data_IF_718931856586
#
_entry.id   IF_718931856586
#
_cell.length_a   1.000
_cell.length_b   1.000
_cell.length_c   1.000
_cell.angle_alpha   90.00
_cell.angle_beta   90.00
_cell.angle_gamma   90.00
#
_symmetry.space_group_name_H-M   'P 1'
#
loop_
_entity.id
_entity.type
_entity.pdbx_description
1 polymer ?
#
# COMPACT_ATOMS: atom_id res chain seq x y z
N UNK A 1 22.19 -73.03 20.65
CA UNK A 1 20.99 -72.18 20.07
C UNK A 1 21.54 -70.59 21.16
N UNK A 2 21.98 -70.16 20.21
CA UNK A 2 22.36 -68.28 20.14
C UNK A 2 20.76 -67.37 20.18
N UNK A 3 20.25 -66.79 20.51
CA UNK A 3 19.12 -65.95 20.87
C UNK A 3 20.06 -64.99 20.32
N UNK A 4 19.62 -64.28 18.69
CA UNK A 4 19.77 -62.58 17.97
C UNK A 4 18.04 -62.12 18.88
N UNK A 5 18.67 -61.00 19.83
CA UNK A 5 18.05 -59.89 19.81
C UNK A 5 18.20 -58.56 19.20
N UNK A 6 17.20 -58.73 18.32
CA UNK A 6 16.87 -57.26 17.54
C UNK A 6 17.07 -56.11 18.03
N UNK A 7 17.73 -54.91 17.95
CA UNK A 7 17.34 -53.61 18.54
C UNK A 7 16.88 -53.02 17.40
N UNK A 8 15.56 -52.72 17.74
CA UNK A 8 14.94 -51.60 16.84
C UNK A 8 15.14 -50.51 17.42
N UNK A 9 16.01 -49.11 16.99
CA UNK A 9 16.60 -47.91 16.69
C UNK A 9 14.87 -47.15 15.87
N UNK A 10 14.51 -46.83 17.02
CA UNK A 10 13.42 -45.67 16.91
C UNK A 10 14.00 -44.43 16.96
N UNK A 11 13.90 -44.08 15.41
CA UNK A 11 14.28 -42.50 15.02
C UNK A 11 12.82 -41.84 15.38
N UNK A 12 13.53 -41.24 15.93
CA UNK A 12 12.49 -40.35 16.96
C UNK A 12 13.10 -39.18 16.02
N UNK A 13 11.79 -38.54 15.11
CA UNK A 13 12.05 -37.53 13.77
C UNK A 13 11.22 -36.38 14.80
N UNK A 14 12.43 -35.76 15.36
CA UNK A 14 11.69 -34.71 16.17
C UNK A 14 11.61 -33.42 14.47
N UNK A 15 10.04 -33.95 14.25
CA UNK A 15 9.21 -32.76 13.82
C UNK A 15 9.61 -31.18 15.00
N UNK A 16 10.44 -30.50 13.64
CA UNK A 16 10.53 -28.71 14.74
C UNK A 16 8.77 -28.53 14.14
N UNK A 17 8.26 -28.17 15.33
CA UNK A 17 6.98 -27.62 15.02
C UNK A 17 7.58 -25.93 14.07
N UNK A 18 7.31 -26.11 13.11
CA UNK A 18 6.88 -25.32 12.60
C UNK A 18 5.91 -24.05 13.15
N UNK A 19 5.86 -22.61 13.80
CA UNK A 19 5.20 -21.89 14.17
C UNK A 19 4.23 -21.84 12.91
N UNK A 20 3.13 -22.30 12.96
CA UNK A 20 2.12 -21.93 11.87
C UNK A 20 1.81 -20.87 12.40
N UNK A 21 1.91 -19.49 10.94
CA UNK A 21 1.64 -18.81 10.38
C UNK A 21 0.23 -18.47 9.45
N UNK A 22 -0.90 -18.13 10.79
CA UNK A 22 -2.37 -18.35 10.21
C UNK A 22 -2.39 -16.94 9.34
N UNK A 23 -2.87 -17.18 7.87
CA UNK A 23 -3.17 -15.95 7.01
C UNK A 23 -4.74 -16.54 7.12
N UNK A 24 -5.01 -15.40 5.79
CA UNK A 24 -6.55 -14.81 5.63
C UNK A 24 -5.90 -14.81 3.96
N UNK A 25 -6.12 -15.59 3.00
CA UNK A 25 -5.86 -15.39 1.66
C UNK A 25 -7.00 -14.99 0.77
N UNK A 26 -7.05 -13.98 0.06
CA UNK A 26 -7.80 -13.99 -0.99
C UNK A 26 -7.10 -14.05 -2.19
N UNK A 27 -8.00 -14.41 -3.04
CA UNK A 27 -7.69 -15.10 -4.65
C UNK A 27 -8.61 -14.00 -5.57
N UNK A 28 -7.49 -13.88 -6.62
CA UNK A 28 -8.54 -13.44 -7.86
C UNK A 28 -10.03 -13.55 -7.94
N UNK A 29 -10.05 -15.08 -8.41
CA UNK A 29 -11.30 -15.58 -8.87
C UNK A 29 -12.28 -16.40 -7.93
N UNK A 30 -11.73 -15.84 -6.46
CA UNK A 30 -12.61 -16.74 -5.25
C UNK A 30 -13.51 -15.80 -4.63
N UNK A 31 -14.68 -16.30 -4.60
CA UNK A 31 -16.08 -15.55 -3.89
C UNK A 31 -15.69 -15.02 -2.57
N UNK A 32 -14.67 -16.41 -1.60
CA UNK A 32 -14.80 -16.28 -0.09
C UNK A 32 -12.74 -16.37 0.20
N UNK A 33 -12.79 -15.86 0.89
CA UNK A 33 -11.54 -15.90 1.48
C UNK A 33 -11.16 -17.31 1.98
N UNK A 34 -9.89 -17.92 1.85
CA UNK A 34 -9.23 -19.05 2.25
C UNK A 34 -8.47 -18.96 3.46
N UNK A 35 -9.06 -19.46 4.74
CA UNK A 35 -8.44 -19.76 6.18
C UNK A 35 -7.15 -20.55 5.71
N UNK A 36 -5.72 -20.12 6.26
CA UNK A 36 -4.83 -21.28 5.90
C UNK A 36 -3.43 -20.88 6.94
N UNK A 37 -2.31 -22.00 7.02
CA UNK A 37 -1.35 -21.78 7.24
C UNK A 37 -0.07 -21.51 6.32
N UNK A 38 0.74 -20.28 6.44
CA UNK A 38 2.19 -20.04 5.23
C UNK A 38 2.80 -21.43 5.07
N UNK A 39 2.79 -22.05 3.99
CA UNK A 39 4.43 -23.37 4.03
C UNK A 39 5.57 -22.81 3.56
N UNK A 40 5.19 -22.21 2.40
CA UNK A 40 6.04 -21.26 1.39
C UNK A 40 5.70 -20.52 0.72
N UNK A 41 6.71 -19.47 0.41
CA UNK A 41 6.04 -18.58 -0.40
C UNK A 41 7.65 -18.19 -1.75
N UNK A 42 7.19 -18.18 -2.55
CA UNK A 42 8.23 -17.85 -3.99
C UNK A 42 7.40 -17.03 -4.57
N UNK A 43 8.48 -16.01 -5.65
CA UNK A 43 7.69 -15.26 -6.44
C UNK A 43 6.96 -15.48 -7.45
N UNK A 44 6.65 -17.00 -7.61
CA UNK A 44 5.59 -17.51 -8.49
C UNK A 44 4.76 -18.01 -7.77
N UNK A 45 4.88 -18.70 -6.61
CA UNK A 45 3.33 -19.53 -5.71
C UNK A 45 3.65 -19.59 -3.97
N UNK A 46 2.43 -19.67 -3.92
CA UNK A 46 2.34 -19.46 -2.23
C UNK A 46 1.98 -20.58 -1.95
N UNK A 47 2.51 -21.81 -1.05
CA UNK A 47 2.08 -22.90 -0.59
C UNK A 47 1.29 -22.91 0.63
N UNK A 48 0.34 -22.81 1.17
CA UNK A 48 -0.57 -22.72 2.41
C UNK A 48 -0.59 -24.40 2.88
N UNK A 49 -1.06 -24.68 4.26
CA UNK A 49 -2.20 -25.89 4.79
C UNK A 49 -3.44 -25.07 4.99
N UNK A 50 -4.54 -25.70 4.21
CA UNK A 50 -5.86 -25.74 5.26
C UNK A 50 -6.87 -26.48 5.32
N UNK A 51 -6.81 -26.31 6.87
CA UNK A 51 -7.87 -27.68 6.99
C UNK A 51 -6.83 -28.86 7.28
N UNK A 52 -5.40 -28.47 7.08
CA UNK A 52 -4.35 -30.11 7.26
C UNK A 52 -4.35 -30.75 5.54
N UNK A 53 -5.19 -29.83 4.60
CA UNK A 53 -5.00 -30.22 3.11
C UNK A 53 -3.57 -28.55 2.27
N UNK A 54 -2.65 -29.95 1.77
CA UNK A 54 -1.93 -28.60 1.13
C UNK A 54 -2.59 -28.21 0.01
N UNK A 55 -2.52 -27.02 -0.15
CA UNK A 55 -2.79 -25.66 -1.56
C UNK A 55 -1.82 -25.06 -2.01
N UNK A 56 -1.74 -24.97 -3.09
CA UNK A 56 -1.12 -24.22 -3.91
C UNK A 56 -1.57 -23.45 -4.91
N UNK A 57 -1.21 -21.99 -4.76
CA UNK A 57 -1.76 -20.98 -5.36
C UNK A 57 -0.58 -20.04 -6.33
N UNK A 58 -1.11 -19.89 -7.58
CA UNK A 58 0.07 -19.11 -8.18
C UNK A 58 -0.10 -17.90 -7.76
N UNK A 59 1.25 -16.61 -7.41
CA UNK A 59 1.08 -15.46 -6.92
C UNK A 59 0.51 -14.38 -7.50
N UNK A 60 0.61 -15.06 -9.08
CA UNK A 60 -0.14 -13.86 -9.98
C UNK A 60 -1.83 -13.97 -9.66
N UNK A 61 -2.07 -14.97 -9.12
CA UNK A 61 -3.63 -15.55 -8.57
C UNK A 61 -4.04 -15.09 -7.21
N UNK A 62 -3.28 -14.39 -6.66
CA UNK A 62 -3.12 -13.83 -5.59
C UNK A 62 -3.53 -12.22 -5.23
N UNK A 63 -4.57 -12.13 -4.42
CA UNK A 63 -4.78 -10.24 -4.10
C UNK A 63 -3.81 -9.72 -2.69
N UNK A 64 -4.24 -11.27 -2.17
CA UNK A 64 -3.58 -10.34 -0.51
C UNK A 64 -3.51 -11.77 0.20
N UNK A 65 -2.49 -11.76 1.52
CA UNK A 65 -2.25 -12.48 2.32
C UNK A 65 -2.10 -11.90 3.65
N UNK A 66 -3.02 -12.16 4.53
CA UNK A 66 -3.32 -11.25 5.82
C UNK A 66 -2.96 -12.15 6.70
N UNK A 67 -2.09 -11.77 7.81
CA UNK A 67 -1.83 -12.64 8.71
C UNK A 67 -2.28 -11.81 10.13
N UNK A 68 -2.02 -10.74 10.68
CA UNK A 68 -2.28 -9.92 11.32
C UNK A 68 -2.36 -8.41 10.87
N UNK A 69 -3.12 -7.43 11.94
CA UNK A 69 -3.15 -5.93 11.91
C UNK A 69 -1.80 -5.82 12.17
N UNK A 70 -1.47 -4.57 11.82
CA UNK A 70 -0.20 -4.08 11.94
C UNK A 70 -0.51 -3.17 13.16
N UNK A 71 0.48 -2.86 14.25
CA UNK A 71 0.51 -2.13 15.18
C UNK A 71 2.13 -0.94 15.30
N UNK A 72 1.43 0.63 15.28
CA UNK A 72 2.46 1.45 15.36
C UNK A 72 2.90 1.41 16.58
N UNK A 73 4.46 1.81 16.83
CA UNK A 73 5.07 1.57 17.80
C UNK A 73 5.27 3.08 18.03
N UNK A 74 5.29 3.42 19.37
CA UNK A 74 5.33 5.10 19.68
C UNK A 74 6.66 5.71 20.04
N UNK A 75 7.33 6.79 19.57
CA UNK A 75 8.39 7.15 19.66
C UNK A 75 9.25 6.56 18.38
N UNK A 76 8.56 5.82 17.26
CA UNK A 76 8.95 6.08 15.47
C UNK A 76 9.09 7.65 15.14
N UNK A 77 10.07 7.18 14.46
CA UNK A 77 10.35 8.26 12.85
C UNK A 77 9.67 7.60 11.69
N UNK A 78 9.40 7.92 10.89
CA UNK A 78 8.72 7.69 9.33
C UNK A 78 9.76 8.27 8.33
N UNK A 79 10.84 6.81 8.12
CA UNK A 79 11.49 7.05 6.38
C UNK A 79 10.78 6.88 5.51
N UNK A 80 10.66 7.71 4.87
CA UNK A 80 9.78 7.86 3.31
C UNK A 80 10.71 7.42 2.63
N UNK A 81 10.65 6.62 1.45
CA UNK A 81 11.49 6.25 0.75
C UNK A 81 11.28 6.78 -0.99
N UNK A 82 11.79 6.46 -1.89
CA UNK A 82 11.65 7.53 -3.46
C UNK A 82 10.55 6.58 -3.76
N UNK A 83 10.73 5.41 -3.71
CA UNK A 83 9.72 4.25 -3.96
C UNK A 83 7.79 4.44 -3.19
N UNK A 84 8.22 5.25 -2.52
CA UNK A 84 7.15 5.63 -1.85
C UNK A 84 6.79 4.08 -0.06
N UNK A 85 7.64 3.89 -0.20
CA UNK A 85 7.58 2.78 1.06
C UNK A 85 8.20 3.77 2.29
N UNK A 86 7.98 2.77 3.55
CA UNK A 86 7.71 3.75 4.47
C UNK A 86 8.61 2.40 5.53
N UNK A 87 9.67 3.06 6.36
CA UNK A 87 9.85 2.28 7.29
C UNK A 87 10.18 3.21 8.61
N UNK A 88 9.16 2.45 9.53
CA UNK A 88 8.85 2.86 10.76
C UNK A 88 10.15 2.05 11.52
N UNK A 89 10.39 3.83 12.49
CA UNK A 89 11.80 3.27 13.43
C UNK A 89 12.80 4.53 13.47
N UNK A 90 13.06 4.39 14.62
CA UNK A 90 14.45 5.65 15.14
C UNK A 90 15.50 5.73 14.55
N UNK A 91 15.77 7.36 14.44
CA UNK A 91 16.68 7.67 13.32
C UNK A 91 18.05 7.27 14.46
N UNK A 92 18.99 6.72 14.27
CA UNK A 92 20.30 6.80 15.31
C UNK A 92 21.45 7.61 14.58
N UNK A 93 21.51 8.11 13.61
CA UNK A 93 22.54 8.92 12.98
C UNK A 93 22.99 8.21 11.61
N UNK A 94 24.23 8.50 11.37
CA UNK A 94 25.07 8.03 10.29
C UNK A 94 25.96 6.81 11.01
N UNK A 95 26.47 6.32 10.12
CA UNK A 95 27.75 5.23 10.17
C UNK A 95 28.80 5.72 10.60
N UNK A 96 29.52 4.97 11.47
CA UNK A 96 30.88 5.45 12.03
C UNK A 96 31.81 5.02 10.51
N UNK A 97 32.78 5.99 10.49
CA UNK A 97 33.56 5.81 9.42
C UNK A 97 34.90 4.57 10.14
N UNK A 98 34.51 3.57 9.67
CA UNK A 98 35.59 2.06 9.83
C UNK A 98 37.17 2.92 9.08
N UNK A 99 37.69 3.53 10.59
CA UNK A 99 39.35 3.62 10.56
C UNK A 99 40.03 3.03 9.51
N UNK A 100 40.13 1.45 8.87
CA UNK A 100 41.06 0.95 7.54
C UNK A 100 40.63 0.74 6.18
N UNK A 101 39.97 2.07 5.95
CA UNK A 101 39.42 2.13 4.37
C UNK A 101 39.43 3.37 3.94
N UNK A 102 40.06 4.05 2.82
CA UNK A 102 40.34 5.41 2.64
C UNK A 102 38.55 5.60 2.06
N UNK A 103 38.31 6.35 2.44
CA UNK A 103 36.43 6.95 2.41
C UNK A 103 36.49 6.83 1.03
N UNK A 104 35.72 5.74 0.93
CA UNK A 104 34.78 5.28 -0.03
C UNK A 104 33.70 6.55 0.27
N UNK A 105 32.79 7.13 -0.58
CA UNK A 105 31.40 7.79 -0.53
C UNK A 105 30.49 6.93 -0.25
N UNK A 106 30.44 5.95 0.55
CA UNK A 106 29.77 5.54 1.44
C UNK A 106 28.75 5.67 2.39
N UNK A 107 29.59 6.84 2.77
CA UNK A 107 28.87 7.33 4.15
C UNK A 107 27.19 8.44 3.93
N UNK A 108 26.85 8.52 2.86
CA UNK A 108 25.57 8.64 2.49
C UNK A 108 24.42 8.06 3.17
N UNK A 109 24.48 7.19 4.19
CA UNK A 109 23.62 6.77 5.05
C UNK A 109 23.54 6.83 6.11
N UNK A 110 21.43 7.09 6.33
CA UNK A 110 21.34 6.83 7.90
C UNK A 110 20.90 5.63 8.34
N UNK A 111 21.31 5.57 9.49
CA UNK A 111 21.53 4.51 10.13
C UNK A 111 19.62 4.59 11.35
N UNK A 112 18.73 3.37 10.57
CA UNK A 112 17.69 3.77 11.41
C UNK A 112 17.38 1.98 12.07
N UNK A 113 16.60 2.12 13.56
CA UNK A 113 16.63 1.05 14.18
C UNK A 113 14.76 0.74 14.03
N UNK A 114 14.25 -0.38 13.43
CA UNK A 114 13.17 -0.80 13.21
C UNK A 114 12.59 -1.75 13.76
N UNK A 115 12.04 -1.93 14.57
CA UNK A 115 11.57 -3.27 15.41
C UNK A 115 11.07 -4.55 14.54
N UNK A 116 10.57 -4.04 13.39
CA UNK A 116 10.43 -5.33 12.38
C UNK A 116 11.67 -5.70 11.91
N UNK A 117 12.50 -4.74 11.24
CA UNK A 117 13.74 -4.58 10.37
C UNK A 117 14.72 -5.24 10.74
N UNK A 118 15.11 -4.85 12.22
CA UNK A 118 16.33 -4.38 13.08
C UNK A 118 17.51 -3.18 12.41
N UNK A 119 18.14 -3.24 12.71
CA UNK A 119 18.77 -1.95 12.31
C UNK A 119 19.58 -1.93 10.85
N UNK A 120 19.08 -0.94 10.12
CA UNK A 120 19.19 -0.31 8.84
C UNK A 120 20.15 0.28 8.60
N UNK A 121 21.12 0.10 7.81
CA UNK A 121 21.86 1.72 6.97
C UNK A 121 20.81 1.81 5.60
N UNK A 122 20.20 2.74 5.60
CA UNK A 122 19.52 3.43 4.15
C UNK A 122 20.36 4.39 3.76
N UNK A 123 20.26 4.50 2.49
CA UNK A 123 21.29 5.74 1.76
C UNK A 123 20.20 6.76 1.42
N UNK A 124 21.40 7.62 1.71
CA UNK A 124 20.11 8.95 1.69
C UNK A 124 19.29 9.45 0.12
N UNK A 125 19.94 8.62 -0.92
CA UNK A 125 19.60 8.63 -2.32
C UNK A 125 18.54 8.05 -2.47
N UNK A 126 18.15 7.20 -1.61
CA UNK A 126 17.19 6.13 -1.20
C UNK A 126 15.93 6.80 -0.85
N UNK A 127 16.06 8.24 0.18
CA UNK A 127 14.92 8.45 0.92
C UNK A 127 14.70 9.87 0.31
N UNK A 128 13.26 9.97 0.52
CA UNK A 128 12.48 11.18 -0.09
C UNK A 128 12.65 11.81 1.11
N UNK A 129 11.98 11.61 2.34
CA UNK A 129 11.68 12.38 3.75
C UNK A 129 11.85 11.36 4.90
N UNK A 130 12.21 12.40 5.98
CA UNK A 130 12.17 11.72 7.31
C UNK A 130 11.28 12.67 8.02
N UNK A 131 10.41 12.18 8.68
CA UNK A 131 9.45 12.63 9.68
C UNK A 131 9.97 12.25 11.18
N UNK A 132 10.03 13.60 11.70
CA UNK A 132 10.67 13.30 13.36
C UNK A 132 9.01 12.79 14.23
N UNK A 133 7.74 13.58 13.77
CA UNK A 133 6.74 13.99 14.04
C UNK A 133 5.66 13.04 13.07
N UNK A 134 4.97 12.09 14.16
CA UNK A 134 4.25 10.80 13.36
C UNK A 134 2.87 10.80 13.33
N UNK A 135 1.99 12.30 13.77
CA UNK A 135 0.47 11.87 13.68
C UNK A 135 0.27 12.80 12.12
N UNK A 136 1.14 12.89 11.23
CA UNK A 136 0.39 13.49 10.05
C UNK A 136 1.31 12.60 8.57
N UNK A 137 0.17 11.88 8.04
CA UNK A 137 0.54 11.59 6.78
C UNK A 137 1.74 12.11 6.00
N UNK A 138 2.28 11.10 5.88
CA UNK A 138 3.57 11.77 4.65
C UNK A 138 3.09 12.53 3.68
N UNK A 139 4.12 14.07 3.70
CA UNK A 139 3.40 14.68 2.69
C UNK A 139 3.26 13.95 0.96
N UNK A 140 2.19 13.89 0.71
CA UNK A 140 2.10 13.23 -0.91
C UNK A 140 3.46 14.08 -1.43
N UNK A 141 4.29 12.89 -2.24
CA UNK A 141 5.61 13.53 -2.99
C UNK A 141 5.39 14.90 -4.14
N UNK A 142 6.51 15.55 -3.09
CA UNK A 142 6.57 17.04 -3.89
C UNK A 142 6.99 16.78 -4.91
N UNK A 143 7.19 18.11 -5.65
CA UNK A 143 7.68 18.76 -6.44
C UNK A 143 9.14 18.58 -6.65
N UNK A 144 9.83 18.52 -7.69
CA UNK A 144 11.47 18.05 -7.56
C UNK A 144 11.65 19.72 -6.69
N UNK A 145 12.89 18.81 -5.90
CA UNK A 145 13.49 19.81 -4.95
C UNK A 145 15.19 20.02 -5.23
N UNK A 146 15.67 20.78 -5.54
CA UNK A 146 17.02 21.21 -6.07
C UNK A 146 18.19 21.14 -4.75
N UNK A 147 17.90 21.87 -3.37
CA UNK A 147 17.96 21.71 -2.06
C UNK A 147 17.24 20.55 -1.30
N UNK A 148 18.22 19.77 -0.29
CA UNK A 148 17.54 20.07 1.14
C UNK A 148 16.81 20.68 2.10
N UNK A 149 15.65 20.16 2.50
CA UNK A 149 15.24 20.93 3.05
C UNK A 149 14.45 20.97 4.92
N UNK A 150 15.11 21.22 5.77
CA UNK A 150 14.49 21.08 7.16
C UNK A 150 13.30 21.91 7.80
N UNK A 151 12.43 20.77 8.07
CA UNK A 151 11.27 22.08 8.37
C UNK A 151 11.47 21.83 9.92
N UNK A 152 11.04 23.33 10.85
CA UNK A 152 11.28 22.77 12.41
C UNK A 152 9.58 22.78 12.71
N UNK A 153 9.79 22.64 13.94
CA UNK A 153 8.06 22.27 14.91
C UNK A 153 7.37 23.40 15.17
N UNK A 154 8.17 24.43 15.11
CA UNK A 154 7.81 26.14 14.85
C UNK A 154 7.42 26.55 13.47
N UNK A 155 7.30 25.67 12.70
CA UNK A 155 6.99 26.15 11.16
C UNK A 155 7.78 26.65 10.73
N UNK A 156 9.18 27.30 10.69
CA UNK A 156 10.50 27.78 9.97
C UNK A 156 10.97 26.19 9.20
N UNK A 157 11.50 26.97 7.98
CA UNK A 157 12.14 25.95 7.22
C UNK A 157 13.33 26.79 6.62
N UNK A 158 14.94 25.76 6.53
CA UNK A 158 15.97 25.90 6.17
C UNK A 158 16.20 25.35 4.90
N UNK A 159 16.41 25.41 3.89
CA UNK A 159 17.00 25.33 2.80
C UNK A 159 18.50 25.49 2.42
N UNK A 160 19.21 23.97 2.31
CA UNK A 160 20.40 24.10 2.21
C UNK A 160 21.11 22.44 1.82
N UNK A 161 21.60 22.00 1.93
CA UNK A 161 22.28 20.59 2.29
C UNK A 161 22.64 19.89 3.52
N UNK A 162 22.01 18.50 3.33
CA UNK A 162 22.46 17.82 4.68
C UNK A 162 23.82 17.54 4.94
N UNK A 163 24.79 17.84 5.81
CA UNK A 163 25.95 17.25 6.05
C UNK A 163 26.09 16.04 6.44
N UNK A 164 25.14 15.74 7.84
CA UNK A 164 25.40 14.29 8.75
C UNK A 164 24.38 14.38 9.19
N UNK A 165 23.84 13.64 9.65
CA UNK A 165 23.31 13.08 11.27
C UNK A 165 24.41 12.31 11.88
N UNK A 166 24.06 12.92 13.22
CA UNK A 166 24.70 12.86 14.36
C UNK A 166 23.49 11.83 15.52
N UNK A 167 23.99 11.42 16.44
CA UNK A 167 23.62 10.82 17.39
C UNK A 167 21.97 11.51 18.39
N UNK A 168 22.07 12.41 18.23
CA UNK A 168 20.58 13.81 18.37
C UNK A 168 20.59 15.27 17.74
N UNK A 169 21.73 15.27 16.84
CA UNK A 169 21.09 16.24 15.96
C UNK A 169 21.73 15.87 14.78
N UNK A 170 21.26 17.12 13.84
CA UNK A 170 21.80 16.98 12.10
C UNK A 170 22.88 18.15 11.84
N UNK A 171 23.89 17.81 11.19
CA UNK A 171 24.70 19.01 10.91
C UNK A 171 24.30 19.57 9.34
N UNK A 172 23.53 21.12 9.24
CA UNK A 172 23.20 21.11 8.26
C UNK A 172 23.80 22.77 7.58
N UNK A 173 24.20 22.76 6.15
CA UNK A 173 24.84 23.63 5.89
C UNK A 173 23.83 24.68 4.56
N UNK A 174 23.63 25.83 5.45
CA UNK A 174 22.59 26.62 4.57
C UNK A 174 22.98 28.05 4.76
N UNK A 175 22.83 28.79 3.76
CA UNK A 175 23.08 30.37 3.59
C UNK A 175 23.58 31.29 4.80
N UNK A 176 23.00 30.55 6.20
CA UNK A 176 23.18 31.08 7.56
C UNK A 176 25.01 30.28 7.96
N UNK A 177 25.74 29.53 6.97
CA UNK A 177 27.11 28.49 7.54
C UNK A 177 26.26 27.21 7.88
N UNK A 178 27.35 26.46 8.38
CA UNK A 178 26.80 25.38 9.15
C UNK A 178 26.02 25.37 10.45
N UNK A 179 25.50 24.69 10.42
CA UNK A 179 24.29 24.87 11.68
C UNK A 179 24.39 23.33 12.10
N UNK A 180 24.20 23.00 13.66
CA UNK A 180 23.52 21.99 14.36
C UNK A 180 22.01 22.18 14.55
N UNK A 181 21.21 21.30 14.22
CA UNK A 181 19.89 21.10 14.55
C UNK A 181 19.50 19.91 15.15
N UNK A 182 18.99 19.96 16.66
CA UNK A 182 18.66 19.21 17.43
C UNK A 182 17.38 18.25 17.14
N UNK A 183 16.90 17.28 16.89
CA UNK A 183 16.67 16.32 16.62
C UNK A 183 14.84 16.43 17.18
N UNK A 184 15.02 17.22 18.32
CA UNK A 184 13.56 17.34 19.55
C UNK A 184 13.25 18.80 18.45
N UNK A 185 13.91 19.90 17.65
CA UNK A 185 13.32 21.26 17.15
C UNK A 185 13.14 20.40 15.59
N UNK A 186 13.64 19.40 15.09
CA UNK A 186 12.85 18.80 13.64
C UNK A 186 11.25 18.34 13.68
N UNK A 187 10.68 18.89 12.95
CA UNK A 187 9.22 17.75 12.30
C UNK A 187 9.43 16.95 10.93
N UNK A 188 10.43 17.63 10.24
CA UNK A 188 10.50 16.54 8.78
C UNK A 188 12.43 17.44 8.48
N UNK A 189 12.87 15.96 7.33
CA UNK A 189 13.60 17.00 6.77
C UNK A 189 13.48 16.18 5.37
N UNK A 190 13.28 16.72 4.00
CA UNK A 190 12.89 16.48 3.20
C UNK A 190 14.44 16.70 2.08
N UNK A 191 14.25 15.23 1.30
CA UNK A 191 15.47 15.42 0.94
C UNK A 191 15.80 15.88 -0.84
N UNK A 192 16.73 16.47 -1.28
CA UNK A 192 16.98 17.37 -2.68
C UNK A 192 16.68 15.99 -3.97
N UNK A 193 15.68 16.01 -4.68
CA UNK A 193 15.60 15.26 -6.47
C UNK A 193 16.60 15.22 -6.79
N UNK A 194 17.70 15.08 -6.61
CA UNK A 194 18.56 15.18 -7.94
C UNK A 194 18.89 13.50 -8.57
N UNK A 195 18.19 13.69 -9.77
CA UNK A 195 18.20 12.88 -10.53
C UNK A 195 16.52 12.40 -11.05
N UNK A 196 16.99 11.24 -12.12
CA UNK A 196 15.58 10.86 -12.42
C UNK A 196 14.33 10.34 -11.38
N UNK A 197 13.25 10.54 -11.63
CA UNK A 197 12.08 10.31 -10.67
C UNK A 197 11.72 8.56 -10.26
N UNK A 198 11.67 7.98 -9.76
CA UNK A 198 11.36 6.60 -9.19
C UNK A 198 10.29 6.80 -9.96
N UNK A 199 10.27 5.36 -11.18
CA UNK A 199 9.48 4.59 -11.50
C UNK A 199 9.09 3.38 -11.43
N UNK A 200 7.89 2.84 -11.12
CA UNK A 200 7.80 1.51 -10.55
C UNK A 200 7.71 0.92 -11.90
N UNK A 201 8.34 -0.51 -11.33
CA UNK A 201 8.28 -1.67 -12.53
C UNK A 201 6.91 -2.09 -13.11
N UNK A 202 6.94 -2.45 -13.84
CA UNK A 202 6.03 -2.78 -14.85
C UNK A 202 6.15 -4.45 -14.93
N UNK A 203 6.22 -5.07 -13.42
CA UNK A 203 6.41 -6.58 -13.15
C UNK A 203 5.59 -6.37 -12.10
N UNK A 204 5.65 -8.15 -11.84
CA UNK A 204 4.46 -8.20 -10.48
C UNK A 204 5.29 -8.03 -9.24
N UNK A 205 4.41 -7.29 -8.50
CA UNK A 205 5.28 -6.73 -7.06
C UNK A 205 4.30 -7.16 -6.09
N UNK A 206 5.35 -7.12 -5.01
CA UNK A 206 5.11 -7.34 -3.40
C UNK A 206 5.15 -6.51 -2.52
N UNK A 207 4.06 -5.84 -2.32
CA UNK A 207 3.15 -4.76 -1.09
C UNK A 207 3.20 -5.22 0.02
N UNK A 208 4.78 -5.59 1.32
CA UNK A 208 4.34 -5.95 2.25
C UNK A 208 4.47 -5.43 3.44
N UNK A 209 3.84 -5.36 4.13
CA UNK A 209 3.48 -4.50 5.42
C UNK A 209 4.03 -5.06 6.77
N UNK A 210 4.38 -4.94 7.29
CA UNK A 210 5.27 -5.35 8.60
C UNK A 210 4.46 -4.78 9.56
N UNK A 211 4.75 -5.80 10.79
CA UNK A 211 4.51 -5.26 11.95
C UNK A 211 4.35 -4.38 13.11
N UNK A 212 5.57 -3.30 12.64
CA UNK A 212 6.00 -2.73 12.77
C UNK A 212 5.10 -1.10 12.28
N UNK A 213 4.19 -2.10 11.19
CA UNK A 213 3.85 -0.66 10.12
C UNK A 213 4.69 -0.28 9.08
N UNK A 214 6.01 -0.82 8.92
CA UNK A 214 6.68 -0.41 8.04
C UNK A 214 6.21 -1.23 6.86
N UNK A 215 6.25 -0.13 5.66
CA UNK A 215 6.17 -0.77 4.25
C UNK A 215 7.27 -1.17 3.06
N UNK A 216 6.86 -2.26 2.49
CA UNK A 216 8.53 -2.78 1.73
C UNK A 216 7.89 -3.12 0.07
N UNK A 217 8.49 -2.40 -1.01
CA UNK A 217 7.69 -2.84 -2.44
C UNK A 217 8.69 -3.71 -2.50
N UNK A 218 8.94 -4.74 -3.18
CA UNK A 218 10.32 -5.63 -3.65
C UNK A 218 9.50 -6.74 -5.24
N UNK A 219 10.07 -6.87 -6.13
CA UNK A 219 9.80 -7.32 -7.35
C UNK A 219 10.20 -9.21 -7.30
N UNK A 220 10.88 -9.40 -5.50
CA UNK A 220 10.87 -10.75 -5.52
C UNK A 220 10.69 -11.02 -3.69
N UNK A 221 9.71 -11.65 -3.37
CA UNK A 221 9.31 -12.16 -1.79
C UNK A 221 9.53 -13.77 -1.83
N UNK A 222 10.01 -14.23 -0.56
CA UNK A 222 10.20 -15.59 -0.28
C UNK A 222 10.06 -15.81 1.24
N UNK A 223 9.50 -16.91 1.62
CA UNK A 223 8.75 -17.31 2.68
C UNK A 223 9.18 -18.74 3.24
N UNK A 224 10.34 -19.17 4.04
CA UNK A 224 10.77 -20.39 4.40
C UNK A 224 10.47 -20.32 5.65
N UNK A 225 9.63 -20.21 5.81
CA UNK A 225 8.89 -20.77 7.35
C UNK A 225 9.22 -20.07 8.49
N UNK A 226 10.62 -19.43 9.00
CA UNK A 226 11.12 -18.70 9.74
C UNK A 226 11.52 -17.15 9.56
N UNK A 227 11.86 -17.34 8.08
CA UNK A 227 12.67 -15.92 7.35
C UNK A 227 11.54 -15.60 6.26
N UNK A 228 11.44 -14.13 6.06
CA UNK A 228 10.76 -13.61 4.91
C UNK A 228 11.71 -12.85 4.37
N UNK A 229 12.17 -12.73 2.73
CA UNK A 229 12.72 -12.15 2.41
C UNK A 229 11.85 -11.07 0.90
N UNK A 230 12.41 -10.33 0.44
CA UNK A 230 12.24 -9.00 -0.18
C UNK A 230 13.39 -8.65 -0.79
N UNK A 231 13.10 -8.36 -1.72
CA UNK A 231 14.08 -7.77 -2.81
C UNK A 231 13.74 -6.67 -3.12
N UNK A 232 13.59 -5.16 -2.61
CA UNK A 232 13.22 -4.00 -2.83
C UNK A 232 13.55 -3.38 -4.45
N UNK A 233 12.55 -2.46 -4.79
CA UNK A 233 12.38 -1.95 -6.29
C UNK A 233 13.83 -1.11 -5.99
N UNK A 234 13.73 -0.72 -5.04
CA UNK A 234 15.47 0.06 -5.01
C UNK A 234 16.30 -0.92 -4.84
N UNK A 235 17.20 -1.62 -5.12
CA UNK A 235 17.89 -2.76 -5.13
C UNK A 235 18.53 -3.06 -3.56
N UNK A 236 17.56 -2.77 -3.06
CA UNK A 236 17.81 -3.38 -1.30
C UNK A 236 17.15 -4.45 -0.94
N UNK A 237 18.29 -5.91 -0.67
CA UNK A 237 17.25 -7.20 -0.32
C UNK A 237 17.17 -6.55 1.77
N UNK A 238 15.78 -7.03 1.96
CA UNK A 238 15.23 -7.03 3.05
C UNK A 238 15.27 -8.58 3.70
N UNK A 239 15.72 -8.65 4.88
CA UNK A 239 15.48 -9.81 5.50
C UNK A 239 14.96 -9.45 7.14
N UNK A 240 13.53 -10.61 6.90
CA UNK A 240 13.21 -10.52 8.60
C UNK A 240 12.62 -11.30 9.16
N UNK A 241 12.31 -11.42 10.57
CA UNK A 241 11.32 -13.09 10.96
C UNK A 241 9.99 -13.02 10.54
N UNK A 242 9.68 -13.97 9.88
CA UNK A 242 8.54 -14.24 9.28
C UNK A 242 7.31 -13.63 10.24
N UNK A 243 7.31 -13.92 11.13
CA UNK A 243 6.24 -13.00 12.55
C UNK A 243 6.09 -11.70 12.44
N UNK A 244 7.17 -11.11 11.76
CA UNK A 244 6.79 -9.59 11.95
C UNK A 244 6.35 -9.34 10.21
N UNK A 245 5.48 -10.21 9.77
CA UNK A 245 5.10 -9.54 8.31
C UNK A 245 3.29 -10.02 8.70
N UNK A 246 3.21 -8.72 8.63
CA UNK A 246 1.61 -7.94 8.87
C UNK A 246 0.71 -8.74 7.75
N UNK A 247 0.83 -8.37 6.39
CA UNK A 247 0.04 -8.38 5.14
C UNK A 247 1.00 -8.98 3.63
N UNK A 248 0.97 -9.50 3.09
CA UNK A 248 1.30 -9.13 1.87
C UNK A 248 0.60 -8.97 0.94
N UNK A 249 0.34 -7.75 -0.43
CA UNK A 249 -0.37 -7.74 -1.49
C UNK A 249 0.24 -7.45 -2.58
N UNK A 250 -0.36 -8.34 -3.60
CA UNK A 250 0.11 -8.25 -5.07
C UNK A 250 -0.48 -7.44 -5.79
N UNK A 251 0.89 -6.46 -6.43
CA UNK A 251 0.65 -5.33 -7.11
C UNK A 251 0.83 -5.76 -8.78
N UNK A 252 0.48 -5.29 -9.73
CA UNK A 252 0.77 -5.11 -11.20
C UNK A 252 0.44 -7.16 -11.23
N UNK A 253 -0.33 -7.77 -10.94
CA UNK A 253 -0.99 -8.60 -10.82
C UNK A 253 -2.33 -9.06 -12.33
N UNK A 254 -2.85 -9.61 -12.21
CA UNK A 254 -4.02 -9.41 -12.83
C UNK A 254 -5.07 -8.82 -12.54
N UNK A 255 -5.12 -8.27 -11.13
CA UNK A 255 -5.95 -7.00 -10.93
C UNK A 255 -5.40 -5.75 -10.72
N UNK A 256 -5.92 -4.84 -11.38
CA UNK A 256 -6.11 -3.41 -11.25
C UNK A 256 -6.56 -2.51 -10.76
N UNK A 257 -6.47 -1.38 -9.68
CA UNK A 257 -7.61 -1.00 -9.03
C UNK A 257 -7.52 0.62 -9.86
N UNK A 258 -9.06 0.48 -10.07
CA UNK A 258 -9.34 1.85 -10.96
C UNK A 258 -8.55 3.00 -9.49
N UNK A 259 -8.24 3.11 -8.82
CA UNK A 259 -7.76 3.59 -7.66
C UNK A 259 -6.66 3.87 -8.16
N UNK A 260 -5.82 3.50 -8.91
CA UNK A 260 -3.98 3.50 -9.19
C UNK A 260 -3.89 3.68 -10.49
N UNK A 261 -5.42 3.62 -11.18
CA UNK A 261 -5.36 4.60 -13.00
C UNK A 261 -5.85 5.95 -12.09
N UNK A 262 -4.87 6.82 -13.46
CA UNK A 262 -5.66 7.94 -13.96
C UNK A 262 -6.72 8.00 -14.92
N UNK A 263 -7.73 8.48 -14.56
CA UNK A 263 -9.16 8.85 -15.34
C UNK A 263 -8.53 9.70 -16.51
N UNK A 264 -8.72 8.84 -17.60
CA UNK A 264 -8.98 9.61 -18.95
C UNK A 264 -9.62 10.68 -19.57
N UNK A 265 -10.90 11.01 -18.12
CA UNK A 265 -11.65 12.04 -18.55
C UNK A 265 -12.20 12.36 -16.99
N UNK A 266 -12.53 13.31 -16.64
CA UNK A 266 -13.36 13.72 -15.09
C UNK A 266 -14.50 14.61 -15.65
N UNK A 267 -15.47 14.43 -15.24
CA UNK A 267 -16.86 15.08 -15.31
C UNK A 267 -17.41 15.83 -13.95
N UNK A 268 -17.27 16.46 -13.45
CA UNK A 268 -18.28 16.60 -11.90
C UNK A 268 -18.82 17.78 -12.69
N UNK A 269 -20.35 17.53 -12.24
CA UNK A 269 -21.91 18.90 -12.34
C UNK A 269 -22.39 19.08 -11.61
N UNK A 270 -22.34 19.64 -10.27
CA UNK A 270 -22.98 20.15 -9.47
C UNK A 270 -24.55 20.41 -9.47
N UNK A 271 -25.28 19.84 -8.44
CA UNK A 271 -26.86 20.14 -9.31
C UNK A 271 -27.26 21.85 -9.03
N UNK A 272 -26.34 22.70 -8.10
CA UNK A 272 -26.46 24.35 -8.35
C UNK A 272 -25.45 24.61 -8.74
N UNK A 273 -24.69 26.02 -8.83
CA UNK A 273 -24.03 26.99 -8.74
C UNK A 273 -22.81 26.55 -7.53
N UNK A 274 -22.76 25.34 -7.25
CA UNK A 274 -21.80 25.19 -6.07
C UNK A 274 -20.36 24.93 -6.82
N UNK A 275 -19.11 24.28 -5.93
CA UNK A 275 -17.96 23.85 -6.52
C UNK A 275 -18.42 22.81 -6.52
N UNK A 276 -17.63 21.90 -7.39
CA UNK A 276 -17.67 20.08 -7.12
C UNK A 276 -17.26 19.92 -5.72
N UNK A 277 -17.55 19.09 -5.38
CA UNK A 277 -16.52 18.26 -4.16
C UNK A 277 -15.54 17.88 -4.73
N UNK A 278 -15.28 17.25 -6.06
CA UNK A 278 -13.61 16.63 -6.26
C UNK A 278 -13.89 15.12 -6.01
N UNK A 279 -13.23 14.19 -6.72
CA UNK A 279 -13.55 12.92 -6.67
C UNK A 279 -12.26 12.76 -5.89
N UNK A 280 -12.20 11.35 -5.19
CA UNK A 280 -10.93 11.05 -4.00
C UNK A 280 -10.56 9.68 -4.50
N UNK A 281 -9.04 9.25 -4.26
CA UNK A 281 -8.62 8.05 -3.79
C UNK A 281 -8.63 7.25 -2.82
N UNK A 282 -9.15 5.75 -2.74
CA UNK A 282 -8.68 5.60 -1.76
C UNK A 282 -9.57 6.07 -0.35
N UNK A 283 -10.31 6.73 -1.01
CA UNK A 283 -11.24 7.94 0.37
C UNK A 283 -12.62 8.01 -0.24
N UNK A 284 -13.34 8.48 0.59
CA UNK A 284 -14.55 8.76 0.07
C UNK A 284 -14.22 10.22 0.26
N UNK A 285 -15.30 10.79 -0.32
CA UNK A 285 -15.40 12.24 -1.42
C UNK A 285 -15.43 13.23 -0.07
N UNK A 286 -15.74 12.93 1.41
CA UNK A 286 -15.61 13.48 2.48
C UNK A 286 -13.93 13.86 3.07
N UNK A 287 -13.33 12.96 2.50
CA UNK A 287 -11.69 12.53 2.88
C UNK A 287 -11.92 11.45 3.98
N UNK A 288 -13.02 10.84 4.45
CA UNK A 288 -13.08 9.84 5.87
C UNK A 288 -12.89 8.78 5.07
N UNK A 289 -12.27 7.51 5.59
CA UNK A 289 -12.54 6.23 5.43
C UNK A 289 -13.47 5.42 4.13
N UNK A 290 -13.26 4.66 2.84
CA UNK A 290 -14.40 4.12 2.12
C UNK A 290 -15.26 3.08 3.31
N UNK A 291 -16.59 3.18 3.88
CA UNK A 291 -17.14 2.31 4.69
C UNK A 291 -19.19 2.01 4.02
N UNK A 292 -19.12 0.94 4.07
CA UNK A 292 -20.32 0.54 3.34
C UNK A 292 -20.78 -0.76 4.14
N UNK A 293 -22.01 -0.09 4.79
CA UNK A 293 -22.81 -1.58 5.49
C UNK A 293 -21.83 -1.37 6.62
N UNK A 294 -21.26 -0.86 7.02
CA UNK A 294 -20.36 -1.98 8.54
C UNK A 294 -18.71 -1.82 7.88
N UNK A 295 -18.31 -2.34 6.46
CA UNK A 295 -17.38 -2.71 5.96
C UNK A 295 -16.00 -1.66 5.28
N UNK A 296 -14.89 -1.52 6.10
CA UNK A 296 -14.04 -0.59 5.86
C UNK A 296 -13.01 -1.25 4.53
N UNK A 297 -12.76 -0.55 3.39
CA UNK A 297 -12.06 -0.83 2.14
C UNK A 297 -11.18 0.36 1.64
N UNK A 298 -10.06 -0.81 1.51
CA UNK A 298 -8.76 -0.03 1.53
C UNK A 298 -8.25 0.98 0.39
N UNK A 299 -9.15 0.27 -0.94
CA UNK A 299 -9.26 0.58 -2.36
C UNK A 299 -10.16 1.19 -3.01
N UNK A 300 -10.76 2.38 -3.65
CA UNK A 300 -12.13 2.45 -4.27
C UNK A 300 -11.66 4.29 -4.59
N UNK A 301 -12.99 4.41 -5.55
CA UNK A 301 -13.30 5.75 -5.48
C UNK A 301 -14.24 6.40 -4.62
N UNK A 302 -14.41 7.84 -3.94
CA UNK A 302 -15.21 8.42 -3.45
C UNK A 302 -15.66 9.36 -4.62
N UNK A 303 -16.85 9.79 -4.50
CA UNK A 303 -17.43 10.38 -5.77
C UNK A 303 -18.72 11.20 -5.11
N UNK A 304 -19.35 12.31 -5.50
CA UNK A 304 -20.31 12.95 -5.20
C UNK A 304 -21.08 13.39 -6.26
N UNK A 305 -22.85 13.18 -6.29
CA UNK A 305 -23.47 13.01 -7.41
C UNK A 305 -23.53 14.72 -8.02
N UNK A 306 -23.70 15.02 -9.14
CA UNK A 306 -22.98 14.13 -10.80
C UNK A 306 -21.81 13.95 -10.70
N UNK A 307 -21.19 12.61 -11.17
CA UNK A 307 -19.52 12.44 -11.23
C UNK A 307 -19.81 11.58 -12.63
N UNK A 308 -19.08 11.95 -13.32
CA UNK A 308 -18.68 10.42 -15.05
C UNK A 308 -17.19 10.68 -14.51
N UNK A 309 -16.69 9.51 -14.20
CA UNK A 309 -15.12 8.48 -14.26
C UNK A 309 -14.78 7.80 -15.58
N UNK A 310 -14.19 7.93 -16.62
CA UNK A 310 -13.46 7.49 -17.73
C UNK A 310 -12.19 6.80 -17.64
N UNK A 311 -12.29 5.70 -17.92
CA UNK A 311 -10.66 4.85 -17.95
C UNK A 311 -10.73 4.71 -19.26
N UNK A 312 -9.27 4.44 -19.94
CA UNK A 312 -8.60 3.81 -20.96
C UNK A 312 -8.41 2.48 -20.50
N UNK A 313 -9.15 1.43 -21.20
CA UNK A 313 -9.34 0.09 -20.89
C UNK A 313 -8.10 -0.85 -21.40
N UNK A 314 -7.54 -0.27 -22.74
CA UNK A 314 -6.52 -0.77 -24.21
C UNK A 314 -7.23 -2.08 -25.12
N UNK A 315 -9.03 -2.51 -24.32
CA UNK A 315 -8.71 -4.14 -24.74
C UNK A 315 -8.54 -5.29 -23.78
N UNK A 316 -7.53 -4.79 -22.84
CA UNK A 316 -6.79 -5.99 -21.84
C UNK A 316 -7.54 -6.63 -20.88
N UNK A 317 -8.58 -5.76 -20.48
CA UNK A 317 -9.39 -6.37 -19.50
C UNK A 317 -10.15 -7.40 -19.81
N UNK A 318 -11.01 -8.21 -18.89
CA UNK A 318 -12.16 -9.19 -19.00
C UNK A 318 -13.46 -8.54 -18.29
N UNK A 319 -12.90 -8.82 -16.80
CA UNK A 319 -13.70 -7.97 -15.77
C UNK A 319 -13.65 -6.61 -14.89
N UNK A 320 -14.94 -5.85 -15.15
CA UNK A 320 -15.28 -4.79 -13.72
C UNK A 320 -15.45 -5.46 -12.71
N UNK A 321 -14.97 -4.91 -11.61
CA UNK A 321 -15.88 -5.33 -10.35
C UNK A 321 -15.57 -4.31 -9.37
N UNK A 322 -16.69 -4.02 -8.70
CA UNK A 322 -16.89 -3.08 -7.42
C UNK A 322 -17.85 -3.46 -6.31
N UNK A 323 -17.60 -2.87 -5.49
CA UNK A 323 -19.49 -2.51 -4.31
C UNK A 323 -19.60 -1.36 -4.51
N UNK A 324 -21.19 -0.72 -5.42
CA UNK A 324 -20.99 0.57 -4.58
C UNK A 324 -22.33 0.77 -4.07
N UNK A 325 -22.16 1.78 -3.04
CA UNK A 325 -23.01 2.42 -1.70
C UNK A 325 -22.94 3.51 -1.60
N UNK A 326 -23.60 4.22 -1.03
CA UNK A 326 -23.53 5.38 0.20
C UNK A 326 -22.74 5.40 1.57
N UNK A 327 -21.76 5.91 1.66
CA UNK A 327 -21.09 5.73 2.67
C UNK A 327 -21.35 6.16 3.98
N UNK A 328 -20.75 5.20 5.10
CA UNK A 328 -21.73 4.55 6.34
C UNK A 328 -21.16 6.19 6.97
N UNK A 329 -20.34 7.31 6.55
CA UNK A 329 -19.81 8.71 7.50
C UNK A 329 -21.41 9.67 7.35
N UNK A 330 -22.37 9.26 6.12
CA UNK A 330 -23.11 10.03 5.80
C UNK A 330 -24.67 9.51 6.86
N UNK A 331 -25.93 10.28 6.72
CA UNK A 331 -27.30 9.65 7.10
C UNK A 331 -27.91 9.84 5.84
N UNK A 332 -28.43 9.07 5.27
CA UNK A 332 -29.47 9.19 3.81
C UNK A 332 -28.51 9.16 2.73
N UNK A 333 -28.59 9.62 1.56
CA UNK A 333 -28.47 9.69 0.10
C UNK A 333 -28.85 8.83 -0.48
N UNK A 334 -28.84 8.95 -1.91
CA UNK A 334 -29.73 8.45 -2.70
C UNK A 334 -28.94 8.21 -3.92
N UNK A 335 -28.40 7.47 -5.02
CA UNK A 335 -27.67 8.28 -6.20
C UNK A 335 -28.47 7.04 -7.29
N UNK A 336 -28.25 7.36 -8.38
CA UNK A 336 -28.79 6.61 -9.56
C UNK A 336 -26.93 6.35 -10.34
N UNK A 337 -26.77 5.01 -10.65
CA UNK A 337 -25.13 4.69 -10.59
C UNK A 337 -25.70 3.69 -12.52
N UNK A 338 -24.63 3.88 -13.55
CA UNK A 338 -24.62 3.64 -14.72
C UNK A 338 -23.11 3.14 -15.14
N UNK A 339 -23.22 1.50 -15.60
CA UNK A 339 -21.74 1.98 -16.49
C UNK A 339 -21.56 2.07 -17.50
N UNK A 340 -20.78 2.37 -18.29
CA UNK A 340 -20.76 2.12 -20.04
C UNK A 340 -19.52 1.75 -20.47
N UNK A 341 -19.14 0.79 -21.10
CA UNK A 341 -18.29 -0.15 -21.86
C UNK A 341 -18.47 0.92 -23.47
N UNK A 342 -17.30 1.44 -23.85
CA UNK A 342 -17.50 1.86 -25.16
C UNK A 342 -18.52 3.04 -25.59
N UNK A 343 -19.29 3.62 -24.46
CA UNK A 343 -20.35 4.05 -24.58
C UNK A 343 -21.92 3.65 -24.70
N UNK A 344 -21.32 2.60 -24.57
CA UNK A 344 -22.92 1.78 -24.68
C UNK A 344 -22.70 1.06 -22.99
N UNK A 345 -23.75 1.53 -22.15
CA UNK A 345 -24.37 1.49 -20.94
C UNK A 345 -24.82 -0.51 -21.02
N UNK A 346 -23.82 -0.90 -20.40
CA UNK A 346 -23.24 -2.13 -19.73
C UNK A 346 -24.08 -2.24 -18.13
N UNK A 347 -23.76 -1.61 -17.47
CA UNK A 347 -24.91 -2.00 -16.21
C UNK A 347 -25.89 -0.44 -15.70
N UNK A 348 -27.02 -0.33 -15.02
CA UNK A 348 -27.83 -1.75 -15.50
C UNK A 348 -28.13 -1.72 -16.93
N UNK A 349 -28.35 -2.97 -17.36
CA UNK A 349 -28.37 -3.64 -18.21
C UNK A 349 -29.68 -2.63 -20.00
N UNK A 350 -30.96 -2.23 -18.31
CA UNK A 350 -31.87 -1.23 -18.72
C UNK A 350 -32.17 -0.35 -17.86
N UNK A 351 -32.35 1.02 -18.56
CA UNK A 351 -32.59 1.92 -17.64
C UNK A 351 -31.30 2.54 -16.21
N UNK A 352 -31.96 2.36 -14.85
CA UNK A 352 -31.04 3.33 -13.64
C UNK A 352 -31.18 2.38 -12.80
N UNK A 353 -30.24 2.33 -12.42
CA UNK A 353 -29.76 1.46 -10.77
C UNK A 353 -29.75 2.51 -9.28
N UNK A 354 -30.91 2.73 -8.91
CA UNK A 354 -30.42 3.38 -7.44
C UNK A 354 -30.49 2.44 -6.85
N UNK A 355 -29.23 3.23 -5.64
CA UNK A 355 -28.70 2.76 -4.73
C UNK A 355 -28.61 4.13 -3.58
N UNK A 356 -29.19 3.32 -2.31
CA UNK A 356 -29.35 4.55 -1.11
C UNK A 356 -28.63 3.78 -0.22
N UNK A 357 -28.53 4.65 1.10
CA UNK A 357 -28.19 4.16 2.72
C UNK A 357 -28.98 2.81 2.84
N UNK A 358 -30.31 2.95 2.68
CA UNK A 358 -31.20 1.63 3.27
C UNK A 358 -30.88 0.51 2.31
N UNK A 359 -30.69 0.65 1.03
CA UNK A 359 -30.30 -0.72 0.43
C UNK A 359 -29.17 -1.38 0.37
N UNK A 360 -28.09 -1.04 1.36
CA UNK A 360 -26.87 -1.44 1.35
C UNK A 360 -25.94 -1.10 -0.26
N UNK A 361 -25.07 -1.63 0.15
CA UNK A 361 -23.89 -2.23 -0.78
C UNK A 361 -24.19 -2.65 -2.05
N UNK A 362 -24.28 -2.71 -3.41
CA UNK A 362 -24.53 -3.24 -4.40
C UNK A 362 -23.48 -3.96 -4.94
N UNK A 363 -23.22 -5.39 -5.09
CA UNK A 363 -22.20 -5.84 -5.48
C UNK A 363 -22.49 -5.51 -7.39
N UNK A 364 -21.33 -5.31 -7.79
CA UNK A 364 -21.07 -5.19 -9.55
C UNK A 364 -20.20 -5.81 -9.96
N UNK A 365 -20.27 -6.86 -11.17
CA UNK A 365 -19.81 -7.66 -12.43
C UNK A 365 -20.21 -7.22 -13.28
N UNK A 366 -18.90 -7.22 -14.28
CA UNK A 366 -19.23 -6.77 -15.60
C UNK A 366 -18.32 -7.26 -16.75
N UNK A 367 -18.89 -7.77 -17.63
CA UNK A 367 -17.79 -8.41 -18.98
C UNK A 367 -17.55 -7.44 -19.35
N UNK A 368 -16.22 -7.12 -19.36
CA UNK A 368 -15.52 -5.86 -20.60
C UNK A 368 -14.95 -6.47 -21.03
N UNK A 369 -14.80 -7.31 -21.71
CA UNK A 369 -13.85 -8.32 -22.89
C UNK A 369 -13.57 -7.16 -23.84
N UNK A 370 -12.42 -7.00 -24.35
CA UNK A 370 -12.29 -6.14 -25.47
C UNK A 370 -12.33 -4.73 -25.47
N UNK A 371 -13.31 -4.26 -24.84
CA UNK A 371 -13.59 -2.86 -24.33
C UNK A 371 -12.14 -1.89 -24.14
N UNK A 372 -12.34 -0.94 -25.01
CA UNK A 372 -11.53 0.28 -25.09
C UNK A 372 -11.77 1.10 -23.85
N UNK A 373 -12.55 1.75 -23.50
CA UNK A 373 -12.92 2.39 -22.48
C UNK A 373 -14.33 1.73 -21.66
N UNK A 374 -14.11 2.12 -20.27
CA UNK A 374 -14.79 1.92 -18.77
C UNK A 374 -15.05 3.29 -18.27
N UNK A 375 -16.96 3.82 -18.43
CA UNK A 375 -17.00 5.17 -17.59
C UNK A 375 -17.95 4.48 -16.63
N UNK A 376 -17.94 4.93 -15.39
CA UNK A 376 -18.64 5.11 -14.32
C UNK A 376 -19.15 5.82 -14.20
N UNK A 377 -20.27 6.11 -13.67
CA UNK A 377 -21.51 7.12 -13.58
C UNK A 377 -22.44 7.10 -12.57
N UNK A 378 -22.28 8.19 -11.11
CA UNK A 378 -23.09 8.37 -10.17
C UNK A 378 -24.20 9.81 -10.67
N UNK A 379 -25.21 9.90 -10.67
CA UNK A 379 -26.37 10.76 -11.80
C UNK A 379 -26.98 10.76 -9.57
N UNK A 380 -27.85 12.42 -10.10
CA UNK A 380 -28.54 12.32 -8.85
C UNK A 380 -29.57 11.29 -8.76
N UNK A 381 -29.83 11.03 -7.27
CA UNK A 381 -31.22 10.01 -7.02
C UNK A 381 -32.61 11.09 -7.29
N UNK A 382 -33.09 10.85 -6.16
CA UNK A 382 -34.74 10.86 -5.73
C UNK A 382 -34.93 12.25 -5.25
N UNK A 383 -33.74 12.25 -4.03
CA UNK A 383 -33.58 13.38 -2.46
C UNK A 383 -32.74 14.52 -3.46
N UNK A 384 -32.64 14.89 -4.38
CA UNK A 384 -31.65 16.12 -4.80
C UNK A 384 -30.17 15.28 -4.66
N UNK A 385 -29.44 15.76 -4.34
CA UNK A 385 -27.85 15.41 -4.06
C UNK A 385 -27.73 15.94 -2.32
N UNK A 386 -28.42 15.54 -1.67
CA UNK A 386 -28.42 15.96 0.10
C UNK A 386 -27.67 14.43 0.04
N UNK A 387 -26.11 14.52 0.74
CA UNK A 387 -25.87 13.35 1.32
C UNK A 387 -25.74 12.23 0.36
N UNK A 388 -25.11 12.74 -1.20
CA UNK A 388 -24.73 11.84 -2.30
C UNK A 388 -23.27 11.23 -1.84
N UNK A 389 -22.91 10.95 -1.00
CA UNK A 389 -21.24 10.48 -0.40
C UNK A 389 -21.31 9.04 -1.32
N UNK A 390 -21.00 9.10 -2.68
CA UNK A 390 -21.00 7.81 -3.19
C UNK A 390 -19.66 6.83 -3.12
N UNK A 391 -19.32 5.73 -2.70
CA UNK A 391 -18.17 5.38 -3.25
C UNK A 391 -18.49 3.73 -3.82
N UNK A 392 -17.44 3.89 -4.78
CA UNK A 392 -16.92 2.77 -5.82
C UNK A 392 -15.74 2.28 -5.09
N UNK A 393 -16.54 1.31 -3.95
CA UNK A 393 -15.71 0.39 -3.30
C UNK A 393 -14.89 -0.60 -3.68
N UNK A 394 -13.72 -1.01 -3.42
CA UNK A 394 -12.50 -2.41 -4.19
C UNK A 394 -12.88 -1.80 -5.48
N UNK A 395 -13.01 -1.01 -6.32
CA UNK A 395 -13.41 -0.93 -7.92
C UNK A 395 -12.27 -1.61 -8.66
N UNK A 396 -12.36 -2.84 -9.38
CA UNK A 396 -10.87 -3.27 -9.78
C UNK A 396 -11.34 -4.35 -11.35
N UNK A 397 -10.47 -3.73 -12.23
CA UNK A 397 -10.43 -4.57 -13.26
C UNK A 397 -9.34 -5.90 -13.24
N UNK A 398 -10.59 -7.00 -14.16
CA UNK A 398 -9.28 -8.54 -13.83
C UNK A 398 -9.21 -8.63 -15.29
N UNK A 399 -7.62 -8.83 -15.73
CA UNK A 399 -6.89 -9.53 -16.93
C UNK A 399 -7.41 -10.50 -17.10
#
# INVERSE_FOLDING_TARGET
MRKLTAIILAAAILTAACAAHAAVITKVDAGKPIDGEIVSMTPDELRISSAGVAVNIKTIDLVSVVMRPPKRIDGTHSVQLRNGDVIAGVVVGSPEPKAEQPAKPADDSVLVRSASLGDLAIRMSDIDSLLFESDQPPPQQAAARDKDEVILRNGDSLAGVLVSFGKEMLTFDCPLGKVGVPFSRIRSVRFAALGAQYKEPDTLLFAVTCADTSTLTGIDARWTGREFSVQSTLGTAFKLPADQVSAIEIRNGRIVYLSDMQPAEVKETPMFDERPWGWQRDRSVSGKPISLGGRIYRKGLGVHSRCELSYDLGGTFKKFMAEVGINDAVDGGNVEIRVYADGRQVFPPNGKQLVSKKSGPLPIEIDVTGAAKLTLVVDFGEELHVNDHADWADARLLR
#
